data_IF_478304496100
#
_entry.id   IF_478304496100
#
_cell.length_a   1.000
_cell.length_b   1.000
_cell.length_c   1.000
_cell.angle_alpha   90.00
_cell.angle_beta   90.00
_cell.angle_gamma   90.00
#
_symmetry.space_group_name_H-M   'P 1'
#
loop_
_entity.id
_entity.type
_entity.pdbx_description
1 polymer ?
#
# COMPACT_ATOMS: atom_id res chain seq x y z
N UNK A 1 -8.08 7.75 -8.08
CA UNK A 1 -6.63 8.72 -7.42
C UNK A 1 -6.85 9.95 -6.59
N UNK A 2 -5.64 10.60 -5.87
CA UNK A 2 -5.68 11.12 -4.83
C UNK A 2 -6.05 13.08 -5.25
N UNK A 3 -7.03 13.69 -5.13
CA UNK A 3 -7.39 14.59 -5.37
C UNK A 3 -6.50 16.09 -4.69
N UNK A 4 -5.63 16.68 -5.03
CA UNK A 4 -4.66 17.61 -4.35
C UNK A 4 -5.70 18.81 -3.51
N UNK A 5 -6.53 19.36 -4.50
CA UNK A 5 -7.72 20.15 -4.05
C UNK A 5 -8.65 19.71 -3.40
N UNK A 6 -8.94 18.45 -3.14
CA UNK A 6 -9.95 18.64 -2.43
C UNK A 6 -9.41 18.11 -0.89
N UNK A 7 -8.12 17.14 -1.12
CA UNK A 7 -7.31 17.28 -0.08
C UNK A 7 -7.01 18.62 0.85
N UNK A 8 -6.28 19.56 0.13
CA UNK A 8 -5.86 20.47 0.93
C UNK A 8 -7.11 21.20 1.65
N UNK A 9 -8.56 21.32 1.08
CA UNK A 9 -9.65 21.88 1.34
C UNK A 9 -9.67 20.79 2.36
N UNK A 10 -9.61 19.34 2.77
CA UNK A 10 -10.02 18.76 4.28
C UNK A 10 -8.28 19.37 4.98
N UNK A 11 -7.74 20.25 4.67
CA UNK A 11 -6.47 20.48 5.77
C UNK A 11 -5.34 19.67 5.50
N UNK A 12 -5.41 18.73 4.77
CA UNK A 12 -3.66 18.07 4.46
C UNK A 12 -3.16 18.89 3.41
N UNK A 13 -1.79 18.79 4.23
CA UNK A 13 -0.82 19.53 3.78
C UNK A 13 0.02 18.75 2.79
N UNK A 14 -0.66 19.08 0.97
CA UNK A 14 -0.37 18.41 0.18
C UNK A 14 1.45 18.80 -0.17
N UNK A 15 2.22 19.64 0.18
CA UNK A 15 3.66 20.46 0.24
C UNK A 15 4.36 19.26 1.10
N UNK A 16 4.14 18.59 1.53
CA UNK A 16 4.70 17.61 3.01
C UNK A 16 4.40 16.19 2.51
N UNK A 17 3.29 16.03 1.37
CA UNK A 17 2.28 14.71 1.64
C UNK A 17 3.00 13.65 0.81
N UNK A 18 4.18 12.91 1.40
CA UNK A 18 4.28 11.53 0.11
C UNK A 18 3.43 10.87 -0.58
N UNK A 19 4.08 10.47 -1.91
CA UNK A 19 2.46 9.90 -2.92
C UNK A 19 3.61 8.95 -3.59
N UNK A 20 3.54 7.79 -3.40
CA UNK A 20 4.06 6.38 -4.77
C UNK A 20 2.65 6.06 -5.28
N UNK A 21 3.22 6.11 -6.37
CA UNK A 21 2.37 5.10 -7.48
C UNK A 21 2.75 3.58 -8.13
N UNK A 22 2.80 2.69 -6.78
CA UNK A 22 3.46 1.63 -7.46
C UNK A 22 3.03 0.84 -8.83
N UNK A 23 3.38 0.08 -9.17
CA UNK A 23 2.99 -0.48 -10.85
C UNK A 23 2.62 -1.79 -10.11
N UNK A 24 2.80 -2.69 -9.04
CA UNK A 24 2.71 -3.59 -8.76
C UNK A 24 2.49 -3.69 -7.35
N UNK A 25 1.64 -4.34 -6.96
CA UNK A 25 1.01 -4.79 -4.94
C UNK A 25 2.31 -5.19 -4.33
N UNK A 26 3.49 -6.37 -4.37
CA UNK A 26 4.49 -6.63 -4.07
C UNK A 26 5.72 -5.32 -3.94
N UNK A 27 5.54 -4.34 -5.20
CA UNK A 27 6.50 -2.89 -5.00
C UNK A 27 5.78 -2.03 -4.25
N UNK A 28 4.16 -2.14 -3.91
CA UNK A 28 3.34 -1.32 -3.07
C UNK A 28 3.60 -1.59 -1.43
N UNK A 29 3.95 -3.05 -1.17
CA UNK A 29 3.97 -3.24 -0.12
C UNK A 29 5.91 -3.41 0.32
N UNK A 30 6.58 -3.14 -0.30
CA UNK A 30 7.77 -3.11 -0.34
C UNK A 30 8.04 -1.37 0.28
N UNK A 31 7.75 -0.53 -1.06
CA UNK A 31 7.34 0.64 -0.38
C UNK A 31 6.97 1.20 0.81
N UNK A 32 6.12 0.41 1.34
CA UNK A 32 5.12 0.55 2.18
C UNK A 32 6.33 -0.07 3.76
N UNK A 33 7.29 -0.73 3.14
CA UNK A 33 8.10 -1.78 4.78
C UNK A 33 8.51 -0.87 4.76
N UNK A 34 9.38 -0.26 3.50
CA UNK A 34 10.85 0.76 3.63
C UNK A 34 10.22 2.01 3.83
N UNK A 35 9.47 2.98 4.11
CA UNK A 35 9.11 3.98 5.04
C UNK A 35 8.85 3.03 6.29
N UNK A 36 7.93 2.48 6.86
CA UNK A 36 7.51 2.17 7.93
C UNK A 36 8.84 1.95 8.42
N UNK A 37 9.99 1.24 8.08
CA UNK A 37 11.38 1.09 8.70
C UNK A 37 11.99 2.11 9.29
N UNK A 38 11.76 3.16 8.21
CA UNK A 38 12.77 4.47 8.06
C UNK A 38 12.27 4.79 9.31
N UNK A 39 11.29 5.04 10.10
CA UNK A 39 10.75 5.83 11.30
C UNK A 39 10.33 7.17 10.77
N UNK A 40 10.61 7.47 9.45
CA UNK A 40 10.17 9.03 8.71
C UNK A 40 8.91 9.55 8.82
N UNK A 41 8.05 8.30 8.58
CA UNK A 41 6.19 8.37 8.73
C UNK A 41 5.77 8.21 9.58
N UNK A 42 4.90 8.72 10.65
CA UNK A 42 3.42 8.12 11.33
C UNK A 42 2.76 7.78 11.08
N UNK A 43 2.21 8.53 10.19
CA UNK A 43 0.72 7.83 9.52
C UNK A 43 1.26 7.27 8.05
N UNK A 44 0.54 6.05 7.41
CA UNK A 44 0.77 5.47 6.12
C UNK A 44 -0.42 5.01 5.70
N UNK A 45 -0.53 5.53 4.33
CA UNK A 45 -2.49 4.66 3.75
C UNK A 45 -2.06 3.98 2.68
N UNK A 46 -2.40 3.14 2.45
CA UNK A 46 -3.12 2.34 1.11
C UNK A 46 -4.03 2.09 0.33
N UNK A 47 -4.41 3.38 -0.32
CA UNK A 47 -5.89 3.01 -1.40
C UNK A 47 -5.58 2.79 -2.59
N UNK A 48 -6.01 1.74 -2.68
CA UNK A 48 -6.32 1.00 -2.21
C UNK A 48 -6.10 -0.89 -2.13
N UNK A 49 -6.86 -1.79 -0.98
CA UNK A 49 -6.12 -2.98 -1.33
C UNK A 49 -6.28 -3.79 -2.47
N UNK A 50 -7.81 -3.75 -3.08
CA UNK A 50 -8.47 -4.16 -4.14
C UNK A 50 -7.38 -3.79 -5.32
N UNK A 51 -6.83 -2.76 -5.50
CA UNK A 51 -5.58 -2.49 -6.68
C UNK A 51 -3.97 -3.04 -6.00
N UNK A 52 -3.96 -3.24 -4.96
CA UNK A 52 -2.50 -4.57 -4.78
C UNK A 52 -2.74 -5.84 -5.85
N UNK A 53 -2.24 -5.40 -7.22
CA UNK A 53 -2.40 -6.46 -8.22
C UNK A 53 -0.97 -6.83 -8.36
N UNK A 54 -0.92 -8.57 -7.72
CA UNK A 54 0.72 -9.05 -8.07
C UNK A 54 0.84 -8.70 -9.37
N UNK A 55 2.40 -8.88 -9.23
CA UNK A 55 3.10 -8.83 -10.66
C UNK A 55 2.33 -10.34 -11.69
N UNK A 56 2.44 -11.50 -11.25
CA UNK A 56 1.98 -12.69 -11.99
C UNK A 56 0.68 -12.33 -12.89
N UNK A 57 0.36 -11.60 -12.13
CA UNK A 57 -1.75 -11.59 -12.82
C UNK A 57 -1.65 -9.81 -13.80
N UNK A 58 -0.74 -8.99 -13.37
CA UNK A 58 0.09 -8.28 -14.54
C UNK A 58 -0.05 -8.21 -15.92
N UNK A 59 1.45 -9.54 -15.61
CA UNK A 59 2.09 -10.15 -16.58
C UNK A 59 0.97 -11.47 -17.22
N UNK A 60 -0.28 -12.05 -16.94
CA UNK A 60 -0.51 -12.67 -17.01
C UNK A 60 -1.29 -12.65 -17.92
N UNK A 61 -2.57 -13.42 -18.85
CA UNK A 61 -3.80 -13.22 -19.91
C UNK A 61 -5.11 -13.01 -18.91
N UNK A 62 -5.84 -12.06 -19.58
CA UNK A 62 -7.06 -11.69 -19.32
C UNK A 62 -7.91 -12.93 -18.92
N UNK A 63 -8.50 -13.67 -17.95
CA UNK A 63 -9.24 -15.03 -17.73
C UNK A 63 -8.09 -16.13 -17.07
N UNK A 64 -6.09 -15.90 -16.73
CA UNK A 64 -5.91 -16.62 -16.24
C UNK A 64 -6.23 -16.83 -14.78
N UNK A 65 -6.60 -18.26 -14.42
CA UNK A 65 -7.08 -18.23 -13.01
C UNK A 65 -5.90 -18.64 -12.13
N UNK A 66 -5.73 -17.43 -11.32
CA UNK A 66 -4.65 -17.34 -10.23
C UNK A 66 -5.23 -17.27 -8.89
N UNK A 67 -5.92 -18.02 -8.06
CA UNK A 67 -6.84 -17.73 -7.35
C UNK A 67 -6.42 -17.60 -6.24
N UNK A 68 -6.66 -17.02 -5.46
CA UNK A 68 -5.46 -16.36 -4.33
C UNK A 68 -4.61 -16.13 -3.65
N UNK A 69 -3.45 -15.55 -5.41
CA UNK A 69 -2.58 -14.78 -5.36
C UNK A 69 -2.58 -13.49 -4.40
N UNK A 70 -3.74 -12.86 -4.15
CA UNK A 70 -3.46 -11.61 -3.41
C UNK A 70 -3.71 -11.43 -1.93
N UNK A 71 -4.42 -12.95 -1.95
CA UNK A 71 -4.82 -13.08 -0.43
C UNK A 71 -3.35 -13.55 -0.02
N UNK A 72 -1.97 -14.31 -1.16
CA UNK A 72 -1.05 -14.96 -0.53
C UNK A 72 -0.08 -13.81 -0.55
N UNK A 73 -0.13 -12.71 -1.00
CA UNK A 73 0.67 -11.50 -1.23
C UNK A 73 0.61 -10.68 -0.17
N UNK A 74 -1.03 -10.36 0.26
CA UNK A 74 -1.17 -9.55 1.76
C UNK A 74 -0.77 -10.63 2.44
N UNK A 75 -0.95 -11.94 2.89
CA UNK A 75 -0.56 -12.51 4.27
C UNK A 75 0.86 -12.74 4.29
N UNK A 76 1.89 -12.78 3.67
CA UNK A 76 3.19 -12.54 3.65
C UNK A 76 3.70 -11.35 3.84
N UNK A 77 3.37 -10.16 3.35
CA UNK A 77 3.34 -8.38 3.42
C UNK A 77 2.88 -8.36 4.07
N UNK A 78 2.28 -8.63 5.03
CA UNK A 78 1.36 -8.33 6.30
C UNK A 78 1.82 -8.92 7.77
N UNK A 79 2.67 -10.11 7.65
CA UNK A 79 3.69 -10.98 8.45
C UNK A 79 4.86 -10.49 8.62
N UNK A 80 5.01 -9.67 7.45
CA UNK A 80 6.66 -8.57 7.32
C UNK A 80 6.45 -7.16 8.43
N UNK A 81 5.75 -6.39 7.48
CA UNK A 81 4.52 -5.71 8.00
C UNK A 81 4.29 -5.20 9.53
N UNK A 82 3.87 -6.29 10.19
CA UNK A 82 3.53 -6.19 11.53
C UNK A 82 5.12 -6.61 12.29
N UNK A 83 5.92 -6.84 12.04
CA UNK A 83 7.12 -6.87 12.96
C UNK A 83 8.05 -5.04 12.69
N UNK A 84 7.74 -4.58 11.23
CA UNK A 84 8.66 -3.09 10.87
C UNK A 84 7.58 -2.12 12.10
N UNK A 85 5.98 -2.46 11.92
CA UNK A 85 5.11 -1.49 12.43
C UNK A 85 5.27 -0.98 14.13
N UNK A 86 5.79 -2.38 14.42
CA UNK A 86 5.55 -2.63 16.14
C UNK A 86 7.00 -2.40 16.53
N UNK A 87 8.22 -1.76 15.28
CA UNK A 87 9.22 -0.79 16.17
C UNK A 87 9.75 0.58 15.83
N UNK A 88 8.73 1.20 14.83
CA UNK A 88 8.52 2.30 14.00
C UNK A 88 7.60 3.06 14.87
N UNK A 89 6.14 2.70 15.21
CA UNK A 89 5.05 3.09 15.79
C UNK A 89 4.33 4.14 14.92
N UNK A 90 4.96 3.67 13.64
CA UNK A 90 4.10 4.04 12.62
C UNK A 90 2.44 3.11 12.69
N UNK A 91 1.40 3.97 12.51
CA UNK A 91 0.16 4.04 11.89
C UNK A 91 0.12 3.45 10.41
N UNK A 92 -0.51 2.06 9.86
CA UNK A 92 -0.73 1.77 8.72
C UNK A 92 -1.74 1.82 8.62
N UNK A 93 -3.05 2.29 7.23
CA UNK A 93 -4.43 2.11 7.35
C UNK A 93 -4.22 1.60 6.17
N UNK A 94 -5.10 0.45 5.44
CA UNK A 94 -5.38 -0.31 4.40
C UNK A 94 -7.32 0.46 4.12
N UNK A 95 -7.38 0.86 2.73
CA UNK A 95 -8.83 1.24 2.32
C UNK A 95 -9.02 -0.27 1.17
N UNK A 96 -10.02 -1.07 1.41
CA UNK A 96 -10.34 -2.17 0.91
C UNK A 96 -12.11 -1.73 0.37
N UNK A 97 -12.69 -2.67 -0.43
CA UNK A 97 -13.40 -2.65 -1.18
C UNK A 97 -14.61 -3.58 -0.30
N UNK A 98 -15.76 -3.52 -1.02
CA UNK A 98 -16.82 -4.50 0.13
C UNK A 98 -17.39 -5.08 -1.66
#
# INVERSE_FOLDING_TARGET
ALDPVYARKLGVNIDELLISQPDTGEQALEICDTLVRSGAVDVLVVDSVAALVPKAELEGEMGDALPGLQARLMSQALRKLTASINKSNTMVIFINQI
#
